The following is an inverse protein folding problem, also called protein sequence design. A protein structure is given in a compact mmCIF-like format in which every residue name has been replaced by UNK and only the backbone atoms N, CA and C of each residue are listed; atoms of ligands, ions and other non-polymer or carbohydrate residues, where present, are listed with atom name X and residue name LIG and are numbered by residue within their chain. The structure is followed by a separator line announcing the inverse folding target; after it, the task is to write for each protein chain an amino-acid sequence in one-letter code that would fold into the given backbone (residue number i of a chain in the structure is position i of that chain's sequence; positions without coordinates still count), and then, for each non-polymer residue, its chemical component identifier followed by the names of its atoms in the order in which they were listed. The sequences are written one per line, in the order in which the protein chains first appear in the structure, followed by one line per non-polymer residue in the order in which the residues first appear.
data_IF_529114381765
#
_entry.id   IF_529114381765
#
_cell.length_a   1.000
_cell.length_b   1.000
_cell.length_c   1.000
_cell.angle_alpha   90.00
_cell.angle_beta   90.00
_cell.angle_gamma   90.00
#
_symmetry.space_group_name_H-M   'P 1'
#
loop_
_entity.id
_entity.type
_entity.pdbx_description
1 polymer ?
#
# COMPACT_ATOMS: atom_id res chain seq x y z
N UNK A 1 -62.35 63.80 47.91
CA UNK A 1 -60.85 63.70 47.13
C UNK A 1 -60.16 62.55 47.11
N UNK A 2 -60.08 61.90 46.15
CA UNK A 2 -59.31 60.54 45.51
C UNK A 2 -59.63 59.22 46.04
N UNK A 3 -60.15 58.07 45.38
CA UNK A 3 -59.74 57.93 43.95
C UNK A 3 -60.56 56.19 44.11
N UNK A 4 -61.28 55.97 43.23
CA UNK A 4 -61.26 54.63 43.32
C UNK A 4 -60.60 54.06 42.47
N UNK A 5 -59.58 52.97 42.52
CA UNK A 5 -59.25 51.74 41.55
C UNK A 5 -59.81 51.16 41.47
N UNK A 6 -60.26 50.96 40.02
CA UNK A 6 -61.33 50.06 39.50
C UNK A 6 -59.96 49.15 38.76
N UNK A 7 -60.01 48.12 39.42
CA UNK A 7 -58.94 46.57 38.69
C UNK A 7 -59.81 46.26 37.95
N UNK A 8 -60.00 46.45 36.44
CA UNK A 8 -60.25 46.07 35.17
C UNK A 8 -59.17 44.79 35.05
N UNK A 9 -59.83 43.71 35.52
CA UNK A 9 -59.64 41.80 35.05
C UNK A 9 -60.07 41.81 33.46
N UNK A 10 -58.61 42.20 32.43
CA UNK A 10 -59.05 42.11 30.86
C UNK A 10 -59.10 40.60 30.60
N UNK A 11 -59.72 39.64 30.99
CA UNK A 11 -59.41 38.52 29.94
C UNK A 11 -59.42 38.48 28.54
N UNK A 12 -58.34 38.02 28.54
CA UNK A 12 -57.51 38.02 27.07
C UNK A 12 -57.99 37.10 26.14
N UNK A 13 -58.35 37.12 24.99
CA UNK A 13 -58.87 35.70 24.04
C UNK A 13 -58.00 35.03 24.46
N UNK A 14 -58.32 33.10 24.98
CA UNK A 14 -57.11 32.34 25.08
C UNK A 14 -56.63 32.27 23.67
N UNK A 15 -54.96 32.42 23.78
CA UNK A 15 -54.32 31.88 22.62
C UNK A 15 -54.08 30.33 22.54
N UNK A 16 -53.39 30.14 21.45
CA UNK A 16 -53.97 28.57 20.91
C UNK A 16 -52.46 27.60 22.27
N UNK A 17 -51.41 28.60 22.45
CA UNK A 17 -50.46 27.98 23.66
C UNK A 17 -51.23 28.05 24.73
N UNK A 18 -51.84 29.35 25.23
CA UNK A 18 -52.49 28.73 26.55
C UNK A 18 -53.60 28.11 26.63
N UNK A 19 -54.55 27.47 25.34
CA UNK A 19 -55.04 26.05 25.41
C UNK A 19 -54.61 24.58 25.61
N UNK A 20 -53.02 24.83 24.92
CA UNK A 20 -52.59 23.46 24.93
C UNK A 20 -51.62 23.54 26.27
N UNK A 21 -51.02 24.91 26.86
CA UNK A 21 -51.07 24.69 28.18
C UNK A 21 -51.92 24.33 29.21
N UNK A 22 -53.40 24.73 29.32
CA UNK A 22 -54.33 24.25 30.07
C UNK A 22 -54.38 22.90 29.92
N UNK A 23 -54.31 22.40 28.71
CA UNK A 23 -54.97 20.66 28.26
C UNK A 23 -53.71 19.75 29.19
N UNK A 24 -52.52 20.44 28.93
CA UNK A 24 -50.90 19.89 29.15
C UNK A 24 -51.06 19.73 30.70
N UNK A 25 -51.67 21.04 31.49
CA UNK A 25 -52.06 21.24 33.60
C UNK A 25 -53.36 19.99 33.97
N UNK A 26 -54.06 19.66 32.92
CA UNK A 26 -55.32 18.45 33.48
C UNK A 26 -54.55 17.51 32.99
N UNK A 27 -54.14 17.20 31.97
CA UNK A 27 -53.32 16.02 31.85
C UNK A 27 -52.19 15.44 31.84
N UNK A 28 -51.46 16.32 33.29
CA UNK A 28 -50.03 16.11 33.79
C UNK A 28 -49.63 14.61 33.69
N UNK A 29 -50.08 13.69 34.48
CA UNK A 29 -50.11 12.46 34.40
C UNK A 29 -49.67 11.68 32.82
N UNK A 30 -50.64 11.74 32.38
CA UNK A 30 -50.38 10.94 31.05
C UNK A 30 -49.70 11.69 30.06
N UNK A 31 -49.29 12.92 30.16
CA UNK A 31 -48.24 13.58 29.13
C UNK A 31 -47.03 13.11 29.68
N UNK A 32 -46.30 12.78 31.22
CA UNK A 32 -45.66 12.71 31.40
C UNK A 32 -45.23 11.05 31.12
N UNK A 33 -45.92 9.90 31.38
CA UNK A 33 -46.16 8.97 30.81
C UNK A 33 -45.63 8.59 29.30
N UNK A 34 -46.63 9.32 28.58
CA UNK A 34 -46.42 9.28 27.23
C UNK A 34 -44.74 10.06 26.59
N UNK A 35 -44.30 10.80 27.26
CA UNK A 35 -43.30 11.87 27.19
C UNK A 35 -41.93 10.57 27.32
N UNK A 36 -42.20 9.79 29.09
CA UNK A 36 -41.07 8.35 29.27
C UNK A 36 -41.15 7.53 27.78
N UNK A 37 -42.75 7.32 27.71
CA UNK A 37 -42.72 6.31 26.24
C UNK A 37 -41.50 6.38 25.50
N UNK A 38 -41.69 7.99 24.94
CA UNK A 38 -41.57 8.79 23.77
C UNK A 38 -39.84 8.44 23.96
N UNK A 39 -39.59 8.75 25.36
CA UNK A 39 -37.94 9.10 25.32
C UNK A 39 -37.48 7.18 25.18
N UNK A 40 -37.93 6.18 25.86
CA UNK A 40 -37.81 5.31 25.63
C UNK A 40 -37.69 4.72 24.43
N UNK A 41 -38.78 4.86 23.73
CA UNK A 41 -38.64 4.34 22.12
C UNK A 41 -37.41 4.76 21.64
N UNK A 42 -37.24 6.56 21.59
CA UNK A 42 -36.02 7.22 20.85
C UNK A 42 -34.81 6.07 21.76
N UNK A 43 -34.82 5.81 22.39
CA UNK A 43 -33.37 5.47 23.09
C UNK A 43 -32.93 4.03 22.55
N UNK A 44 -34.26 3.23 22.46
CA UNK A 44 -34.23 1.89 22.00
C UNK A 44 -33.73 1.98 20.15
N UNK A 45 -34.43 3.08 19.70
CA UNK A 45 -34.22 3.12 18.48
C UNK A 45 -32.84 4.03 18.31
N UNK A 46 -31.88 4.89 18.91
CA UNK A 46 -30.85 5.45 18.92
C UNK A 46 -29.65 3.95 19.37
N UNK A 47 -30.10 3.26 20.35
CA UNK A 47 -29.49 1.81 20.35
C UNK A 47 -29.29 0.64 19.05
N UNK A 48 -30.61 0.81 18.46
CA UNK A 48 -30.81 -0.29 17.49
C UNK A 48 -30.33 0.09 16.22
N UNK A 49 -30.23 1.52 15.60
CA UNK A 49 -30.10 2.03 14.64
C UNK A 49 -28.80 3.25 14.60
N UNK A 50 -28.28 3.46 15.24
CA UNK A 50 -26.90 4.48 15.37
C UNK A 50 -25.83 3.49 14.71
N UNK A 51 -25.66 3.82 13.93
CA UNK A 51 -24.64 2.98 12.85
C UNK A 51 -23.23 4.39 12.80
N UNK A 52 -22.19 3.66 12.88
CA UNK A 52 -21.14 4.37 12.48
C UNK A 52 -20.37 4.63 11.41
N UNK A 53 -20.55 5.40 10.66
CA UNK A 53 -19.72 5.32 9.28
C UNK A 53 -19.03 5.88 8.78
N UNK A 54 -17.75 5.27 8.60
CA UNK A 54 -16.06 6.50 8.63
C UNK A 54 -15.53 6.64 7.77
N UNK A 55 -16.42 6.14 6.31
CA UNK A 55 -16.35 6.42 5.18
C UNK A 55 -16.77 7.81 4.71
N UNK A 56 -15.49 8.80 4.10
CA UNK A 56 -15.70 10.34 3.67
C UNK A 56 -16.38 10.60 2.58
N UNK A 57 -16.16 9.46 1.78
CA UNK A 57 -17.01 9.56 0.57
C UNK A 57 -18.95 10.13 0.95
N UNK A 58 -19.34 9.49 2.16
CA UNK A 58 -20.66 9.39 2.23
C UNK A 58 -20.66 10.85 3.30
N UNK A 59 -20.06 11.81 3.04
CA UNK A 59 -19.72 13.27 3.88
C UNK A 59 -20.34 14.41 2.70
N UNK A 60 -19.79 13.53 1.70
CA UNK A 60 -20.32 14.64 0.14
C UNK A 60 -21.93 14.18 -0.41
N UNK A 61 -22.27 14.93 -1.06
CA UNK A 61 -24.00 14.47 -2.00
C UNK A 61 -23.22 13.21 -2.82
N UNK A 62 -23.92 12.60 -3.23
CA UNK A 62 -23.82 11.62 -4.56
C UNK A 62 -23.93 12.38 -5.82
N UNK A 63 -24.90 13.26 -5.40
CA UNK A 63 -25.35 13.47 -6.79
C UNK A 63 -24.74 14.50 -7.32
N UNK A 64 -23.27 15.04 -6.94
CA UNK A 64 -22.70 16.02 -8.00
C UNK A 64 -21.87 15.34 -8.89
N UNK A 65 -21.32 16.21 -9.93
CA UNK A 65 -21.07 15.65 -11.09
C UNK A 65 -19.55 15.12 -11.21
N UNK A 66 -18.86 14.96 -10.40
CA UNK A 66 -17.60 14.08 -9.44
C UNK A 66 -18.28 13.14 -9.23
N UNK A 67 -18.97 12.82 -7.95
CA UNK A 67 -19.25 11.61 -7.54
C UNK A 67 -19.62 10.35 -8.60
N UNK A 68 -20.61 10.74 -9.22
CA UNK A 68 -21.39 10.30 -10.33
C UNK A 68 -19.97 9.57 -11.60
N UNK A 69 -19.38 10.14 -11.70
CA UNK A 69 -17.90 10.13 -12.65
C UNK A 69 -16.78 8.89 -11.64
N UNK A 70 -16.69 9.17 -10.45
CA UNK A 70 -15.88 8.79 -9.70
C UNK A 70 -16.37 7.34 -9.16
N UNK A 71 -17.84 7.17 -9.30
CA UNK A 71 -18.57 5.87 -8.99
C UNK A 71 -18.50 5.00 -10.61
N UNK A 72 -18.52 5.31 -11.51
CA UNK A 72 -18.24 4.82 -12.48
C UNK A 72 -16.88 4.51 -13.06
N UNK A 73 -15.73 4.98 -13.08
CA UNK A 73 -14.30 4.49 -12.45
C UNK A 73 -14.31 3.54 -11.36
N UNK A 74 -14.78 3.40 -10.37
CA UNK A 74 -14.60 2.68 -9.53
C UNK A 74 -15.12 1.43 -9.53
N UNK A 75 -16.37 1.29 -10.39
CA UNK A 75 -17.10 0.30 -11.13
C UNK A 75 -16.39 -0.43 -11.95
N UNK A 76 -15.79 0.67 -13.07
CA UNK A 76 -15.20 -0.27 -14.23
C UNK A 76 -13.86 -0.48 -13.46
N UNK A 77 -13.00 -0.21 -12.48
CA UNK A 77 -11.76 -0.42 -12.29
C UNK A 77 -11.41 -0.90 -10.79
N UNK A 78 -12.36 -1.66 -10.29
CA UNK A 78 -12.46 -2.14 -8.91
C UNK A 78 -11.33 -2.33 -7.87
N UNK A 79 -10.30 -2.30 -8.86
CA UNK A 79 -8.57 -2.81 -8.51
C UNK A 79 -8.40 -1.95 -7.60
N UNK A 80 -8.71 -0.34 -7.79
CA UNK A 80 -7.91 0.59 -8.09
C UNK A 80 -8.74 1.48 -6.57
N UNK A 81 -9.71 0.85 -5.98
CA UNK A 81 -10.49 1.35 -5.14
C UNK A 81 -10.23 0.85 -3.81
N UNK A 82 -9.49 1.94 -2.93
CA UNK A 82 -9.32 0.92 -1.27
C UNK A 82 -8.00 0.53 -1.36
N UNK A 83 -7.23 0.90 -2.07
CA UNK A 83 -5.60 0.28 -1.88
C UNK A 83 -5.05 1.14 -0.94
N UNK A 84 -4.38 0.46 -0.47
CA UNK A 84 -2.81 0.71 0.47
C UNK A 84 -1.74 0.60 -0.52
N UNK A 85 -0.77 1.63 -0.02
CA UNK A 85 0.29 1.42 -1.00
C UNK A 85 1.51 1.08 -0.14
N UNK A 86 2.13 -0.06 0.23
CA UNK A 86 3.09 -0.70 0.98
C UNK A 86 4.51 -0.20 -0.05
N UNK A 87 5.15 0.65 0.62
CA UNK A 87 6.82 0.96 0.13
C UNK A 87 8.05 0.31 0.95
N UNK A 88 8.64 -0.60 0.10
CA UNK A 88 10.21 -1.31 0.64
C UNK A 88 11.44 -0.60 -0.02
N UNK A 89 12.05 -0.28 1.03
CA UNK A 89 13.24 0.60 0.62
C UNK A 89 14.63 -0.11 1.20
N UNK A 90 15.40 -0.08 0.57
CA UNK A 90 16.85 -0.67 0.81
C UNK A 90 18.24 0.35 0.07
N UNK A 91 19.33 -0.15 1.00
CA UNK A 91 20.50 0.64 0.73
C UNK A 91 20.68 0.09 -0.46
N UNK A 92 20.40 -1.29 -1.11
CA UNK A 92 20.94 -1.59 -2.40
C UNK A 92 19.51 -2.38 -3.10
N UNK A 93 19.37 -2.54 -4.26
CA UNK A 93 18.15 -2.60 -5.12
C UNK A 93 18.09 -3.79 -4.97
N UNK A 94 19.05 -4.89 -4.85
CA UNK A 94 18.22 -6.40 -5.22
C UNK A 94 18.03 -6.62 -3.71
N UNK A 95 18.44 -5.85 -2.52
CA UNK A 95 17.78 -6.53 -1.65
C UNK A 95 16.55 -6.11 -1.34
N UNK A 96 16.21 -4.48 -1.72
CA UNK A 96 14.77 -4.14 -1.80
C UNK A 96 13.77 -5.48 -2.43
N UNK A 97 14.01 -5.47 -4.22
CA UNK A 97 13.60 -6.09 -4.77
C UNK A 97 12.92 -7.83 -4.15
N UNK A 98 13.94 -8.51 -3.59
CA UNK A 98 14.15 -9.45 -2.44
C UNK A 98 13.02 -9.43 -1.37
N UNK A 99 13.39 -8.53 -0.21
CA UNK A 99 12.31 -8.22 0.44
C UNK A 99 10.70 -7.40 0.19
N UNK A 100 10.80 -7.18 -1.37
CA UNK A 100 9.45 -7.15 -1.68
C UNK A 100 8.40 -7.64 -2.46
N UNK A 101 9.13 -9.12 -3.27
CA UNK A 101 8.49 -10.40 -3.59
C UNK A 101 8.29 -11.25 -2.37
N UNK A 102 9.42 -11.32 -1.15
CA UNK A 102 8.84 -12.23 0.14
C UNK A 102 7.53 -11.58 0.83
N UNK A 103 7.30 -9.86 0.80
CA UNK A 103 6.06 -9.37 1.05
C UNK A 103 4.80 -9.39 0.13
N UNK A 104 5.09 -9.49 -1.14
CA UNK A 104 4.00 -9.63 -1.87
C UNK A 104 3.61 -11.20 -1.52
N UNK A 105 4.09 -12.38 -1.21
CA UNK A 105 4.05 -13.47 -1.30
C UNK A 105 3.64 -13.68 0.19
N UNK A 106 3.82 -13.09 0.89
CA UNK A 106 2.76 -12.77 1.97
C UNK A 106 1.66 -12.27 2.53
N UNK A 107 1.53 -11.10 1.43
CA UNK A 107 0.13 -10.58 1.61
C UNK A 107 -0.93 -12.05 0.82
N UNK A 108 -0.02 -12.17 -0.33
CA UNK A 108 -1.21 -12.76 -1.06
C UNK A 108 -1.54 -14.33 -0.97
N UNK A 109 -0.83 -14.81 0.13
CA UNK A 109 -1.21 -15.64 1.08
C UNK A 109 -2.56 -15.75 2.56
N UNK A 110 -2.65 -14.42 2.61
CA UNK A 110 -3.43 -13.82 3.72
C UNK A 110 -4.49 -13.31 2.76
N UNK A 111 -5.29 -14.11 2.36
CA UNK A 111 -6.87 -13.67 1.47
C UNK A 111 -7.95 -13.90 2.42
N UNK A 112 -7.47 -13.88 3.54
CA UNK A 112 -8.71 -13.15 4.76
C UNK A 112 -8.52 -11.78 5.04
N UNK A 113 -7.26 -11.24 4.90
CA UNK A 113 -7.17 -10.07 5.31
C UNK A 113 -7.20 -9.02 3.98
N UNK A 114 -6.76 -9.76 2.86
CA UNK A 114 -6.44 -8.75 1.34
C UNK A 114 -7.04 -9.68 0.02
N UNK A 115 -7.66 -9.21 -0.50
CA UNK A 115 -8.21 -9.30 -1.48
C UNK A 115 -7.77 -9.13 -2.91
N UNK A 116 -6.97 -8.16 -2.97
CA UNK A 116 -5.92 -8.37 -3.81
C UNK A 116 -4.35 -7.85 -3.79
N UNK A 117 -3.31 -8.33 -4.43
CA UNK A 117 -2.14 -7.83 -3.48
C UNK A 117 -1.13 -7.80 -5.22
N UNK A 118 -0.76 -6.15 -5.49
CA UNK A 118 -0.19 -6.42 -6.58
C UNK A 118 1.45 -5.67 -6.62
N UNK A 119 2.24 -5.74 -7.16
CA UNK A 119 3.58 -5.23 -7.30
C UNK A 119 4.05 -4.56 -8.88
N UNK A 120 3.58 -3.57 -8.81
CA UNK A 120 4.27 -3.05 -10.48
C UNK A 120 6.05 -3.37 -10.38
N UNK A 121 6.06 -3.94 -11.73
CA UNK A 121 7.57 -4.63 -11.97
C UNK A 121 8.16 -5.14 -11.38
N UNK A 122 7.13 -6.37 -10.62
CA UNK A 122 7.71 -7.43 -9.58
C UNK A 122 6.48 -8.43 -10.39
N UNK A 123 7.30 -9.57 -10.41
CA UNK A 123 6.61 -10.92 -10.90
C UNK A 123 7.37 -12.09 -12.02
N UNK A 124 6.88 -12.61 -12.63
CA UNK A 124 7.54 -13.76 -13.46
C UNK A 124 7.31 -12.95 -14.93
N UNK A 125 6.22 -11.85 -15.14
CA UNK A 125 6.21 -11.69 -16.21
C UNK A 125 7.23 -10.43 -16.47
N UNK A 126 7.78 -9.66 -15.54
CA UNK A 126 8.88 -8.61 -15.63
C UNK A 126 10.10 -9.72 -15.14
N UNK A 127 10.15 -10.54 -14.55
CA UNK A 127 11.58 -11.62 -14.15
C UNK A 127 11.98 -11.89 -15.82
N UNK A 128 10.89 -12.28 -16.86
CA UNK A 128 10.82 -13.09 -18.06
C UNK A 128 11.54 -11.71 -19.35
N UNK A 129 10.51 -10.52 -19.27
CA UNK A 129 10.20 -9.80 -20.27
C UNK A 129 10.61 -8.69 -19.91
N UNK A 130 11.52 -8.46 -18.83
CA UNK A 130 11.97 -6.59 -17.92
C UNK A 130 12.79 -6.46 -19.11
N UNK A 131 13.74 -6.73 -19.79
CA UNK A 131 14.68 -6.73 -20.48
C UNK A 131 14.31 -5.53 -21.84
N UNK A 132 13.31 -6.42 -22.49
CA UNK A 132 12.75 -5.79 -23.65
C UNK A 132 12.27 -4.33 -23.46
N UNK A 133 12.03 -4.18 -22.40
CA UNK A 133 11.46 -2.53 -21.57
C UNK A 133 12.81 -1.24 -22.13
N UNK A 134 13.55 -1.71 -22.22
CA UNK A 134 15.03 -0.86 -22.43
C UNK A 134 15.00 -0.74 -24.11
N UNK A 135 16.02 0.70 -24.50
CA UNK A 135 16.27 0.85 -25.50
C UNK A 135 17.08 -0.41 -26.49
N UNK A 136 16.65 -0.49 -27.54
CA UNK A 136 17.54 -1.28 -28.51
C UNK A 136 19.17 -1.45 -28.86
N UNK A 137 19.48 -0.24 -28.53
CA UNK A 137 21.51 -0.01 -28.31
C UNK A 137 21.53 -1.25 -26.88
N UNK A 138 20.83 -1.16 -25.79
CA UNK A 138 20.61 -1.23 -24.53
C UNK A 138 21.06 -2.95 -24.55
N UNK A 139 19.57 -3.45 -25.47
CA UNK A 139 19.77 -4.89 -25.33
C UNK A 139 20.58 -5.38 -26.32
N UNK A 140 21.23 -4.70 -27.34
CA UNK A 140 22.75 -5.07 -27.81
C UNK A 140 23.94 -4.83 -27.12
N UNK A 141 24.12 -4.49 -26.47
CA UNK A 141 25.33 -4.04 -25.73
C UNK A 141 25.02 -5.44 -24.33
N UNK A 142 23.86 -5.53 -23.69
CA UNK A 142 23.75 -7.11 -22.73
C UNK A 142 24.18 -8.09 -23.58
N UNK A 143 23.46 -8.24 -25.09
CA UNK A 143 23.97 -9.43 -25.62
C UNK A 143 25.21 -9.54 -25.83
N UNK A 144 25.76 -8.14 -26.85
CA UNK A 144 27.23 -8.56 -26.54
C UNK A 144 28.43 -9.03 -25.40
N UNK A 145 28.18 -8.55 -23.99
CA UNK A 145 28.53 -8.45 -22.95
C UNK A 145 28.17 -9.97 -22.25
N UNK A 146 27.41 -10.15 -22.59
CA UNK A 146 26.55 -12.03 -22.00
C UNK A 146 27.21 -12.90 -23.22
N UNK A 147 27.45 -12.37 -24.25
CA UNK A 147 28.17 -13.59 -25.38
C UNK A 147 30.28 -13.34 -24.89
N UNK A 148 30.53 -12.38 -24.53
CA UNK A 148 32.46 -12.26 -24.38
C UNK A 148 32.55 -12.71 -22.82
N UNK A 149 31.14 -12.60 -22.03
CA UNK A 149 31.19 -13.57 -20.61
C UNK A 149 31.15 -14.70 -20.54
N UNK A 150 30.35 -15.66 -21.95
CA UNK A 150 29.92 -17.29 -21.79
C UNK A 150 31.11 -18.07 -21.27
N UNK A 151 32.25 -17.69 -21.73
CA UNK A 151 32.89 -18.87 -21.05
C UNK A 151 33.48 -18.92 -19.67
N UNK A 152 33.37 -17.29 -18.92
CA UNK A 152 33.20 -17.27 -17.86
C UNK A 152 32.22 -17.98 -17.06
N UNK A 153 31.06 -17.56 -17.81
CA UNK A 153 29.82 -18.11 -16.89
C UNK A 153 29.58 -20.01 -17.16
N UNK A 154 30.16 -20.15 -18.25
CA UNK A 154 30.40 -21.73 -18.39
C UNK A 154 31.68 -22.23 -17.08
N UNK A 155 32.49 -21.51 -16.74
CA UNK A 155 33.35 -22.09 -15.45
C UNK A 155 32.87 -22.05 -14.29
N UNK A 156 31.77 -20.84 -14.08
CA UNK A 156 31.20 -20.16 -12.72
C UNK A 156 30.21 -21.46 -12.20
N UNK A 157 29.29 -21.76 -13.51
CA UNK A 157 28.01 -22.47 -13.36
C UNK A 157 28.61 -24.48 -13.39
N UNK A 158 29.72 -24.10 -13.60
CA UNK A 158 30.45 -25.91 -13.50
C UNK A 158 30.28 -26.03 -12.27
N UNK A 159 31.08 -25.06 -11.29
CA UNK A 159 31.74 -25.15 -9.68
C UNK A 159 30.86 -23.80 -9.25
N UNK A 160 29.71 -23.75 -8.91
CA UNK A 160 28.84 -22.72 -8.38
C UNK A 160 29.19 -22.33 -6.38
N UNK A 161 30.38 -22.52 -6.04
CA UNK A 161 30.99 -22.41 -4.81
C UNK A 161 32.28 -21.82 -4.45
N UNK A 162 32.77 -21.48 -3.37
CA UNK A 162 33.87 -20.60 -3.07
C UNK A 162 34.93 -21.59 -3.84
N UNK A 163 35.24 -23.17 -3.92
CA UNK A 163 36.55 -23.95 -4.11
C UNK A 163 36.62 -23.43 -5.89
N UNK A 164 35.22 -23.34 -6.81
CA UNK A 164 35.01 -23.01 -8.22
C UNK A 164 35.38 -21.80 -8.20
N UNK A 165 34.95 -20.75 -7.60
CA UNK A 165 35.58 -19.26 -7.52
C UNK A 165 37.20 -19.49 -7.67
N UNK A 166 37.49 -20.00 -6.92
CA UNK A 166 39.14 -19.80 -6.76
C UNK A 166 40.01 -20.72 -7.35
N UNK A 167 39.29 -21.83 -8.47
CA UNK A 167 39.62 -22.25 -9.60
C UNK A 167 39.83 -21.41 -10.79
N UNK A 168 38.58 -20.66 -11.21
CA UNK A 168 38.24 -20.13 -12.09
C UNK A 168 39.33 -18.89 -11.73
N UNK A 169 39.73 -17.98 -10.40
CA UNK A 169 40.92 -17.26 -10.05
C UNK A 169 42.03 -17.72 -10.88
N UNK A 170 42.48 -18.70 -10.37
CA UNK A 170 43.85 -19.64 -10.72
C UNK A 170 44.19 -19.92 -12.16
N UNK A 171 42.75 -20.04 -13.10
CA UNK A 171 43.08 -20.16 -14.39
C UNK A 171 43.14 -19.04 -15.33
N UNK A 172 42.87 -17.96 -14.50
CA UNK A 172 42.81 -16.23 -15.40
C UNK A 172 43.55 -15.46 -14.57
N UNK A 173 44.75 -15.76 -13.58
CA UNK A 173 45.44 -15.14 -13.06
C UNK A 173 47.01 -15.18 -14.21
N UNK A 174 47.49 -16.01 -15.17
CA UNK A 174 48.21 -15.84 -15.71
C UNK A 174 47.81 -15.01 -16.66
N UNK A 175 46.82 -14.89 -17.09
CA UNK A 175 46.79 -14.08 -18.14
C UNK A 175 46.26 -12.22 -18.07
N UNK A 176 45.69 -12.56 -16.44
CA UNK A 176 45.85 -11.21 -16.09
C UNK A 176 47.41 -10.32 -15.80
N UNK A 177 48.32 -11.35 -14.85
CA UNK A 177 49.37 -11.66 -14.72
C UNK A 177 50.40 -10.81 -16.17
N UNK A 178 49.99 -11.19 -17.70
CA UNK A 178 50.53 -11.03 -19.05
C UNK A 178 49.60 -9.65 -19.38
N UNK A 179 49.66 -8.51 -18.88
CA UNK A 179 48.48 -8.21 -19.46
C UNK A 179 47.08 -8.08 -19.95
N UNK A 180 46.61 -9.31 -20.55
CA UNK A 180 45.83 -9.45 -20.89
C UNK A 180 44.04 -9.77 -19.86
N UNK A 181 43.45 -8.99 -19.69
CA UNK A 181 42.23 -8.86 -18.92
C UNK A 181 41.22 -8.79 -19.44
N UNK A 182 40.23 -9.73 -19.98
CA UNK A 182 38.87 -10.13 -20.52
C UNK A 182 37.98 -8.79 -19.50
N UNK A 183 37.46 -7.72 -20.06
CA UNK A 183 36.50 -6.96 -19.47
C UNK A 183 35.33 -7.47 -18.70
N UNK A 184 35.28 -8.78 -19.27
CA UNK A 184 34.17 -9.40 -18.77
C UNK A 184 34.82 -9.68 -16.85
N UNK A 185 35.82 -10.31 -17.16
CA UNK A 185 37.00 -10.67 -15.81
C UNK A 185 37.12 -9.75 -14.81
N UNK A 186 37.77 -8.23 -15.91
CA UNK A 186 37.66 -7.22 -14.35
C UNK A 186 36.52 -6.99 -13.68
N UNK A 187 35.44 -7.05 -14.76
CA UNK A 187 33.83 -6.68 -14.21
C UNK A 187 33.43 -7.54 -12.79
N UNK A 188 33.81 -8.80 -13.45
CA UNK A 188 33.55 -10.21 -11.97
C UNK A 188 34.52 -9.42 -11.19
N UNK A 189 35.63 -9.22 -11.23
CA UNK A 189 37.01 -9.51 -9.90
C UNK A 189 36.29 -7.76 -9.14
N UNK A 190 36.06 -6.78 -9.76
CA UNK A 190 35.57 -5.71 -9.11
C UNK A 190 34.53 -5.71 -8.15
N UNK A 191 33.22 -6.86 -8.56
CA UNK A 191 32.23 -6.95 -7.79
C UNK A 191 32.58 -7.93 -6.89
N UNK A 192 33.06 -8.88 -7.06
CA UNK A 192 33.45 -9.98 -6.00
C UNK A 192 34.27 -9.11 -4.83
N UNK A 193 35.40 -8.14 -5.31
CA UNK A 193 35.94 -7.37 -4.23
C UNK A 193 34.97 -6.08 -3.36
N UNK A 194 34.10 -5.57 -3.89
CA UNK A 194 32.92 -4.75 -3.19
C UNK A 194 32.25 -5.68 -2.20
N UNK A 195 31.85 -6.68 -3.04
CA UNK A 195 30.82 -8.27 -1.47
C UNK A 195 32.33 -8.43 -0.69
N UNK A 196 33.39 -8.71 -1.47
CA UNK A 196 34.16 -9.51 -0.18
C UNK A 196 34.68 -8.34 1.12
N UNK A 197 34.76 -7.04 0.48
CA UNK A 197 35.21 -6.02 1.29
C UNK A 197 34.01 -5.99 2.38
N UNK A 198 33.15 -5.36 1.50
CA UNK A 198 31.79 -5.37 2.45
C UNK A 198 31.37 -6.83 3.54
N UNK A 199 31.51 -7.49 3.54
CA UNK A 199 31.54 -8.65 4.05
C UNK A 199 32.27 -8.50 5.07
N UNK A 200 33.97 -8.30 5.05
CA UNK A 200 35.02 -8.35 6.24
C UNK A 200 34.87 -6.82 7.24
N UNK A 201 33.69 -6.28 6.18
CA UNK A 201 33.53 -4.34 7.33
C UNK A 201 32.18 -5.08 8.06
N UNK A 202 31.56 -6.46 8.20
CA UNK A 202 30.46 -6.98 8.56
C UNK A 202 28.99 -5.88 8.21
N UNK A 203 29.20 -5.65 6.92
CA UNK A 203 28.35 -5.43 6.09
C UNK A 203 27.68 -6.52 5.32
N UNK A 204 26.51 -6.62 4.54
CA UNK A 204 25.57 -7.19 4.18
C UNK A 204 25.27 -6.80 2.83
N UNK A 205 25.86 -7.28 1.79
CA UNK A 205 25.98 -6.47 0.45
C UNK A 205 26.12 -8.09 0.05
N UNK A 206 24.15 -7.94 -1.10
CA UNK A 206 24.60 -9.15 -2.15
C UNK A 206 25.52 -9.06 -3.06
N UNK A 207 26.02 -10.01 -3.89
CA UNK A 207 26.69 -9.94 -5.12
C UNK A 207 26.00 -9.85 -6.55
N UNK A 208 26.00 -8.71 -7.30
CA UNK A 208 25.40 -7.82 -8.69
C UNK A 208 25.70 -9.20 -9.66
N UNK A 209 25.22 -9.99 -10.03
CA UNK A 209 25.51 -10.70 -11.13
C UNK A 209 24.75 -10.55 -12.08
N UNK A 210 23.81 -9.65 -12.68
CA UNK A 210 23.39 -8.82 -13.64
C UNK A 210 25.14 -7.67 -13.96
N UNK A 211 25.55 -6.82 -12.64
CA UNK A 211 26.69 -5.60 -13.05
C UNK A 211 27.83 -6.57 -13.01
N UNK A 212 27.90 -7.93 -12.76
CA UNK A 212 29.15 -8.72 -13.09
C UNK A 212 29.26 -9.11 -14.42
N UNK A 213 27.96 -9.34 -15.33
CA UNK A 213 27.88 -9.90 -16.89
C UNK A 213 28.10 -8.74 -17.83
N UNK A 214 27.12 -7.46 -16.86
CA UNK A 214 26.94 -6.72 -18.48
C UNK A 214 27.74 -5.43 -17.70
N UNK A 215 28.51 -5.22 -17.15
CA UNK A 215 29.80 -4.67 -16.67
C UNK A 215 28.89 -3.21 -16.15
N UNK A 216 27.47 -3.24 -15.91
CA UNK A 216 26.81 -1.77 -15.61
C UNK A 216 25.95 -2.57 -14.17
N UNK A 217 26.15 -1.58 -13.07
CA UNK A 217 25.37 -1.87 -11.68
C UNK A 217 23.76 -2.22 -12.53
N UNK A 218 23.31 -3.48 -11.70
CA UNK A 218 21.77 -3.87 -12.12
C UNK A 218 21.07 -2.70 -11.68
N UNK A 219 20.12 -2.22 -12.47
CA UNK A 219 19.29 -0.54 -11.93
C UNK A 219 18.31 -1.65 -11.19
N UNK A 220 18.29 -2.38 -10.40
CA UNK A 220 16.90 -2.46 -9.36
C UNK A 220 16.39 -1.33 -8.75
N UNK A 221 15.67 -1.09 -8.84
CA UNK A 221 15.03 0.47 -7.99
C UNK A 221 15.32 0.30 -6.21
N UNK A 222 16.27 0.74 -5.73
CA UNK A 222 16.10 0.88 -4.05
C UNK A 222 14.50 0.71 -3.99
N UNK A 223 14.07 1.44 -4.44
CA UNK A 223 12.58 1.87 -3.74
C UNK A 223 11.24 0.91 -4.38
N UNK A 224 10.68 0.06 -3.90
CA UNK A 224 9.53 -0.46 -4.52
C UNK A 224 8.16 -0.45 -3.88
N UNK A 225 7.25 -0.15 -4.90
CA UNK A 225 6.05 0.00 -4.50
C UNK A 225 4.76 -1.10 -4.35
N UNK A 226 4.44 -1.79 -3.53
CA UNK A 226 3.07 -2.49 -3.32
C UNK A 226 1.64 -1.99 -3.27
N UNK A 227 0.69 -2.56 -4.07
CA UNK A 227 -0.41 -2.05 -3.96
C UNK A 227 -1.27 -3.17 -3.15
N UNK A 228 -1.67 -3.11 -2.11
CA UNK A 228 -2.48 -4.01 -1.33
C UNK A 228 -4.14 -3.52 -1.13
N UNK A 229 -4.87 -4.36 -1.40
CA UNK A 229 -6.45 -4.04 -1.22
C UNK A 229 -7.15 -4.73 -0.03
N UNK A 230 -7.01 -4.23 1.28
CA UNK A 230 -7.66 -5.27 2.55
C UNK A 230 -9.08 -5.10 2.26
N UNK A 231 -9.82 -5.95 2.57
CA UNK A 231 -11.04 -6.28 3.18
C UNK A 231 -11.19 -5.55 4.50
N UNK A 232 -12.69 -4.09 4.18
CA UNK A 232 -12.11 -3.49 5.20
C UNK A 232 -13.77 -3.74 5.48
N UNK A 233 -13.69 -3.65 6.70
CA UNK A 233 -15.33 -3.79 7.35
C UNK A 233 -15.43 -2.13 8.11
N UNK A 234 -16.54 -1.54 7.06
CA UNK A 234 -16.42 0.23 7.85
C UNK A 234 -17.84 0.10 8.97
N UNK A 235 -18.65 -1.10 9.38
CA UNK A 235 -19.31 -0.80 10.64
C UNK A 235 -18.36 -0.59 11.65
N UNK A 236 -17.25 -0.62 12.18
CA UNK A 236 -16.31 -0.99 12.82
C UNK A 236 -15.83 0.99 13.54
N UNK A 237 -15.40 1.29 14.19
CA UNK A 237 -14.65 2.40 14.06
C UNK A 237 -13.32 3.04 13.79
N UNK A 238 -12.58 2.03 13.80
CA UNK A 238 -11.40 1.84 12.50
C UNK A 238 -11.44 0.67 11.68
N UNK A 239 -11.97 0.90 10.35
CA UNK A 239 -12.62 0.26 9.21
C UNK A 239 -11.19 -0.84 9.14
N UNK A 240 -9.91 -0.83 9.55
CA UNK A 240 -8.93 -1.86 9.67
C UNK A 240 -8.24 -2.54 10.90
N UNK A 241 -9.13 -2.48 11.75
CA UNK A 241 -9.39 -3.77 12.80
C UNK A 241 -9.94 -4.94 12.06
N UNK A 242 -9.16 -5.50 12.12
CA UNK A 242 -10.27 -7.25 12.11
C UNK A 242 -9.73 -8.75 13.15
#
# INVERSE_FOLDING_TARGET
MKERSSKKTTTQPMNIYGRIAGFSAIHSGQILVGWLVAALISMVLAFTSLQINTDPGKMISSDLPFRKSFADFTRSFPANDNNFIVVVEAEEGKQAREASRALVESFSSRKDLFSDVYAPGLGPFFDRYGILYLPESEIKNIVQRTRQSSELLKLLTASPNLAGLAQVLQQVAPAIAAGQSPDAVAGFLRETKKTVTARISNRSVVLDWAATVTGQVGQDPKRWFISVKPVLDFSEIDPSEV
#
